data_IF_098324428469
#
_entry.id   IF_098324428469
#
_cell.length_a   1.000
_cell.length_b   1.000
_cell.length_c   1.000
_cell.angle_alpha   90.00
_cell.angle_beta   90.00
_cell.angle_gamma   90.00
#
_symmetry.space_group_name_H-M   'P 1'
#
loop_
_entity.id
_entity.type
_entity.pdbx_description
1 polymer ?
#
# COMPACT_ATOMS: atom_id res chain seq x y z
N UNK A 1 15.76 -20.87 -29.76
CA UNK A 1 15.77 -19.19 -28.64
C UNK A 1 14.15 -18.84 -29.30
N UNK A 2 13.21 -19.19 -28.66
CA UNK A 2 12.11 -18.67 -28.94
C UNK A 2 11.78 -17.52 -27.79
N UNK A 3 11.39 -16.16 -28.69
CA UNK A 3 10.57 -14.92 -28.41
C UNK A 3 9.83 -15.30 -27.53
N UNK A 4 10.00 -15.62 -26.32
CA UNK A 4 8.92 -15.00 -25.11
C UNK A 4 8.05 -13.70 -25.21
N UNK A 5 7.21 -13.52 -25.95
CA UNK A 5 6.15 -12.81 -25.51
C UNK A 5 5.33 -12.68 -24.42
N UNK A 6 5.58 -11.92 -23.83
CA UNK A 6 4.68 -11.22 -22.59
C UNK A 6 3.74 -11.39 -23.16
N UNK A 7 2.22 -12.24 -21.92
CA UNK A 7 0.59 -11.80 -22.54
C UNK A 7 0.25 -10.42 -21.76
N UNK A 8 -0.59 -9.50 -21.79
CA UNK A 8 -1.03 -8.52 -21.65
C UNK A 8 -1.15 -8.42 -20.19
N UNK A 9 -1.55 -9.58 -19.87
CA UNK A 9 -1.48 -9.60 -17.70
C UNK A 9 -0.29 -9.66 -17.32
N UNK A 10 1.27 -10.28 -17.64
CA UNK A 10 1.93 -10.20 -17.16
C UNK A 10 2.74 -8.87 -17.55
N UNK A 11 2.40 -8.03 -18.78
CA UNK A 11 2.63 -6.51 -18.58
C UNK A 11 2.10 -5.91 -17.42
N UNK A 12 0.65 -5.95 -17.22
CA UNK A 12 0.07 -5.23 -16.21
C UNK A 12 0.20 -5.52 -14.95
N UNK A 13 1.22 -6.61 -14.86
CA UNK A 13 1.27 -7.08 -13.47
C UNK A 13 2.88 -6.46 -13.29
N UNK A 14 3.93 -6.62 -14.24
CA UNK A 14 5.19 -6.33 -14.31
C UNK A 14 4.73 -4.55 -14.29
N UNK A 15 3.81 -3.72 -15.00
CA UNK A 15 4.06 -2.37 -14.80
C UNK A 15 3.65 -1.66 -13.68
N UNK A 16 2.43 -2.37 -12.82
CA UNK A 16 1.82 -1.93 -11.76
C UNK A 16 0.75 -0.62 -12.05
N UNK A 17 0.67 -0.75 -13.17
CA UNK A 17 -0.31 0.38 -14.02
C UNK A 17 -1.56 0.21 -13.75
N UNK A 18 -2.84 1.30 -13.88
CA UNK A 18 -4.23 1.05 -14.42
C UNK A 18 -3.80 0.45 -15.93
N UNK A 19 -4.79 -0.65 -16.07
CA UNK A 19 -4.96 -1.33 -17.71
C UNK A 19 -6.11 -1.88 -18.01
N UNK A 20 -6.89 -0.91 -18.95
CA UNK A 20 -7.65 -1.28 -19.37
C UNK A 20 -7.68 -2.83 -20.80
N UNK A 21 -7.77 -4.08 -21.12
CA UNK A 21 -7.76 -5.24 -21.75
C UNK A 21 -9.28 -4.67 -22.68
N UNK A 22 -8.56 -4.88 -23.99
CA UNK A 22 -9.36 -4.97 -25.19
C UNK A 22 -9.32 -6.34 -26.26
N UNK A 23 -10.06 -7.20 -25.43
CA UNK A 23 -9.69 -9.18 -26.16
C UNK A 23 -11.29 -9.63 -26.51
N UNK A 24 -11.05 -10.42 -27.59
CA UNK A 24 -11.87 -11.22 -28.46
C UNK A 24 -12.68 -12.63 -27.54
N UNK A 25 -11.39 -13.04 -26.41
CA UNK A 25 -11.26 -14.20 -25.31
C UNK A 25 -11.30 -13.60 -23.98
N UNK A 26 -12.72 -12.95 -23.96
CA UNK A 26 -12.78 -12.96 -22.39
C UNK A 26 -12.47 -13.98 -21.24
N UNK A 27 -13.46 -15.11 -21.52
CA UNK A 27 -13.75 -16.18 -20.11
C UNK A 27 -12.34 -16.91 -19.76
N UNK A 28 -11.28 -16.91 -20.19
CA UNK A 28 -10.05 -17.05 -20.40
C UNK A 28 -9.46 -15.93 -19.06
N UNK A 29 -9.63 -15.01 -19.27
CA UNK A 29 -9.09 -13.76 -18.62
C UNK A 29 -9.53 -13.56 -17.45
N UNK A 30 -10.83 -13.65 -17.17
CA UNK A 30 -11.68 -12.77 -16.51
C UNK A 30 -10.68 -13.29 -14.94
N UNK A 31 -10.98 -14.68 -14.68
CA UNK A 31 -10.44 -15.57 -13.65
C UNK A 31 -9.10 -14.80 -12.82
N UNK A 32 -7.99 -14.61 -13.97
CA UNK A 32 -6.95 -14.01 -13.94
C UNK A 32 -6.76 -12.51 -13.62
N UNK A 33 -7.91 -11.79 -14.12
CA UNK A 33 -8.28 -10.09 -13.95
C UNK A 33 -8.91 -10.33 -12.73
N UNK A 34 -9.89 -11.22 -12.03
CA UNK A 34 -10.15 -11.06 -10.71
C UNK A 34 -9.00 -11.06 -9.57
N UNK A 35 -8.27 -12.20 -10.23
CA UNK A 35 -7.03 -12.40 -9.26
C UNK A 35 -6.30 -10.86 -9.04
N UNK A 36 -5.59 -10.65 -10.19
CA UNK A 36 -4.48 -9.18 -10.38
C UNK A 36 -5.74 -8.35 -9.85
N UNK A 37 -7.04 -8.49 -9.77
CA UNK A 37 -7.63 -6.95 -8.55
C UNK A 37 -7.58 -7.34 -6.96
N UNK A 38 -7.42 -8.27 -6.70
CA UNK A 38 -7.84 -8.92 -5.35
C UNK A 38 -7.20 -9.33 -4.71
N UNK A 39 -5.57 -9.76 -5.31
CA UNK A 39 -4.28 -10.06 -4.85
C UNK A 39 -3.20 -9.20 -4.59
N UNK A 40 -3.07 -8.56 -6.37
CA UNK A 40 -2.44 -7.35 -6.53
C UNK A 40 -2.81 -5.82 -6.44
N UNK A 41 -4.11 -5.68 -5.47
CA UNK A 41 -4.29 -4.36 -5.51
C UNK A 41 -4.69 -4.05 -7.21
N UNK A 42 -4.28 -4.51 -8.16
CA UNK A 42 -4.06 -3.88 -9.25
C UNK A 42 -5.48 -3.35 -9.93
N UNK A 43 -5.61 -1.87 -10.77
CA UNK A 43 -7.08 -1.22 -11.19
C UNK A 43 -6.87 -1.76 -12.59
N UNK A 44 -7.43 -2.85 -12.63
CA UNK A 44 -7.60 -3.60 -14.28
C UNK A 44 -9.00 -4.12 -14.04
N UNK A 45 -9.42 -3.75 -15.68
CA UNK A 45 -10.61 -4.04 -16.02
C UNK A 45 -10.46 -4.71 -18.09
N UNK A 46 -12.00 -4.70 -18.14
CA UNK A 46 -11.61 -5.06 -19.74
C UNK A 46 -13.00 -5.02 -20.71
N UNK A 47 -12.97 -4.63 -21.94
CA UNK A 47 -14.28 -5.12 -22.85
C UNK A 47 -13.69 -6.03 -23.91
N UNK A 48 -14.69 -6.55 -24.53
CA UNK A 48 -14.94 -8.04 -25.48
C UNK A 48 -14.86 -7.23 -26.63
N UNK A 49 -14.09 -7.56 -27.66
CA UNK A 49 -14.27 -7.42 -29.33
C UNK A 49 -15.21 -8.22 -29.65
N UNK A 50 -15.97 -7.93 -30.63
CA UNK A 50 -16.44 -6.30 -31.00
C UNK A 50 -17.15 -5.65 -30.30
N UNK A 51 -16.86 -4.39 -30.21
CA UNK A 51 -17.80 -3.34 -29.51
C UNK A 51 -18.05 -2.05 -29.75
N UNK A 52 -18.92 -1.62 -29.60
CA UNK A 52 -19.28 -0.07 -29.94
C UNK A 52 -18.97 0.65 -29.22
N UNK A 53 -19.22 2.17 -30.17
CA UNK A 53 -18.22 3.33 -29.50
C UNK A 53 -18.83 3.48 -27.83
N UNK A 54 -20.46 3.33 -28.01
CA UNK A 54 -20.96 3.44 -26.28
C UNK A 54 -20.30 2.82 -25.78
N UNK A 55 -20.50 1.23 -26.05
CA UNK A 55 -19.69 0.17 -24.72
C UNK A 55 -18.49 0.73 -24.59
N UNK A 56 -17.93 0.94 -25.53
CA UNK A 56 -16.10 1.60 -25.16
C UNK A 56 -16.39 2.85 -24.02
N UNK A 57 -17.06 4.10 -24.32
CA UNK A 57 -16.87 4.92 -23.61
C UNK A 57 -18.05 4.71 -22.43
N UNK A 58 -18.95 3.78 -22.16
CA UNK A 58 -19.69 3.41 -20.77
C UNK A 58 -18.17 2.66 -20.07
N UNK A 59 -17.98 1.42 -20.95
CA UNK A 59 -16.44 0.96 -20.08
C UNK A 59 -15.34 1.75 -19.68
N UNK A 60 -14.88 2.67 -20.08
CA UNK A 60 -13.55 3.67 -20.34
C UNK A 60 -14.35 4.76 -19.07
N UNK A 61 -15.51 4.89 -18.76
CA UNK A 61 -15.96 5.71 -18.03
C UNK A 61 -16.01 5.07 -16.86
N UNK A 62 -16.33 3.88 -16.23
CA UNK A 62 -15.76 2.88 -15.49
C UNK A 62 -15.02 2.55 -15.15
N UNK A 63 -14.55 2.55 -15.59
CA UNK A 63 -12.46 1.94 -15.55
C UNK A 63 -12.06 3.59 -14.68
N UNK A 64 -12.21 4.74 -15.66
CA UNK A 64 -11.32 6.20 -14.91
C UNK A 64 -11.99 6.14 -13.58
N UNK A 65 -12.79 5.93 -13.41
CA UNK A 65 -13.56 5.98 -11.92
C UNK A 65 -12.64 5.26 -10.62
N UNK A 66 -13.19 4.30 -11.45
CA UNK A 66 -12.25 3.20 -10.98
C UNK A 66 -10.45 3.57 -10.67
N UNK A 67 -9.88 3.68 -11.46
CA UNK A 67 -8.36 4.52 -11.16
C UNK A 67 -8.59 5.86 -10.50
N UNK A 68 -9.47 6.76 -10.65
CA UNK A 68 -9.64 7.82 -9.33
C UNK A 68 -9.70 7.27 -8.30
N UNK A 69 -10.66 6.57 -7.95
CA UNK A 69 -10.59 6.02 -6.84
C UNK A 69 -9.61 5.51 -6.31
N UNK A 70 -9.11 4.31 -6.85
CA UNK A 70 -7.83 3.60 -6.43
C UNK A 70 -6.31 4.65 -6.18
N UNK A 71 -6.30 5.55 -6.98
CA UNK A 71 -5.59 7.08 -6.79
C UNK A 71 -5.88 7.86 -5.61
N UNK A 72 -7.26 8.25 -5.60
CA UNK A 72 -7.71 8.91 -4.04
C UNK A 72 -7.25 8.05 -2.91
N UNK A 73 -7.06 6.53 -3.18
CA UNK A 73 -7.05 5.73 -1.70
C UNK A 73 -5.67 5.71 -1.52
N UNK A 74 -4.56 6.08 -2.63
CA UNK A 74 -2.88 6.24 -2.68
C UNK A 74 -2.64 7.61 -1.75
N UNK A 75 -3.42 8.34 -1.71
CA UNK A 75 -3.53 9.40 -0.26
C UNK A 75 -4.31 9.53 0.94
N UNK A 76 -3.76 10.33 1.94
CA UNK A 76 -4.63 10.38 3.32
C UNK A 76 -4.09 11.67 3.22
N UNK A 77 -5.22 12.02 4.33
CA UNK A 77 -5.11 13.45 4.72
C UNK A 77 -5.15 13.75 6.28
N UNK A 78 -3.96 13.71 6.94
CA UNK A 78 -3.71 13.60 8.25
C UNK A 78 -2.95 15.18 9.10
N UNK A 79 -3.16 15.08 10.25
CA UNK A 79 -2.90 15.85 10.90
C UNK A 79 -1.00 15.89 11.79
N UNK A 80 -0.16 16.68 11.25
CA UNK A 80 1.20 16.37 11.83
C UNK A 80 1.44 17.35 12.44
N UNK A 81 1.96 17.29 13.55
CA UNK A 81 2.79 18.33 14.55
C UNK A 81 1.60 19.66 14.58
N UNK A 82 2.34 20.90 14.03
CA UNK A 82 1.43 22.12 14.01
C UNK A 82 0.42 22.34 12.34
N UNK A 83 1.31 21.51 11.56
CA UNK A 83 0.05 21.63 10.89
C UNK A 83 -0.66 20.20 10.57
N UNK A 84 -2.72 21.00 9.90
CA UNK A 84 -3.18 20.07 10.17
C UNK A 84 -3.88 20.23 8.57
N UNK A 85 -4.52 19.01 8.21
CA UNK A 85 -4.85 18.47 6.66
C UNK A 85 -3.59 18.74 6.22
N UNK A 86 -2.80 17.61 6.22
CA UNK A 86 -1.82 17.40 5.17
C UNK A 86 -1.98 15.93 4.41
N UNK A 87 -2.07 16.23 3.18
CA UNK A 87 -2.04 15.39 1.96
C UNK A 87 -1.13 14.64 1.94
N UNK A 88 -0.82 13.12 2.35
CA UNK A 88 0.41 12.56 2.08
C UNK A 88 -0.49 11.35 1.08
N UNK A 89 0.77 10.78 0.52
CA UNK A 89 1.06 9.88 -0.37
C UNK A 89 1.13 8.58 0.61
N UNK A 90 0.37 7.78 0.91
CA UNK A 90 0.32 6.21 1.78
C UNK A 90 1.95 5.55 1.23
N UNK A 91 2.31 5.42 -0.10
CA UNK A 91 3.57 5.03 -0.77
C UNK A 91 4.76 5.97 0.10
N UNK A 92 4.97 6.85 0.37
CA UNK A 92 5.85 7.58 1.41
C UNK A 92 5.61 7.14 2.64
N UNK A 93 4.56 6.66 3.19
CA UNK A 93 4.94 6.35 5.10
C UNK A 93 5.45 5.05 4.76
N UNK A 94 6.36 4.90 5.73
CA UNK A 94 7.17 3.80 5.89
C UNK A 94 6.44 2.91 7.28
N UNK A 95 6.41 3.69 8.34
CA UNK A 95 5.77 2.68 9.50
C UNK A 95 5.04 4.02 10.44
N UNK A 96 4.38 3.40 11.08
CA UNK A 96 3.68 4.40 12.53
C UNK A 96 4.55 3.71 13.99
N UNK A 97 4.41 4.31 14.80
CA UNK A 97 5.03 4.13 16.14
C UNK A 97 4.14 4.57 17.24
N UNK A 98 3.74 4.16 18.37
CA UNK A 98 3.24 4.68 19.57
C UNK A 98 4.63 5.29 19.95
N UNK A 99 4.42 7.09 20.24
CA UNK A 99 5.21 8.54 20.41
C UNK A 99 5.42 7.68 22.30
N UNK A 100 6.78 7.67 22.61
CA UNK A 100 7.12 7.28 23.86
C UNK A 100 7.49 8.48 24.80
N UNK A 101 8.23 9.28 23.67
CA UNK A 101 8.43 10.74 24.05
C UNK A 101 7.41 11.75 24.58
N UNK A 102 6.60 11.86 24.26
CA UNK A 102 5.72 12.83 24.49
C UNK A 102 4.85 12.93 26.03
N UNK A 103 5.05 11.99 26.79
CA UNK A 103 4.32 11.73 27.92
C UNK A 103 3.32 11.44 27.96
N UNK A 104 2.87 10.12 28.78
CA UNK A 104 1.61 10.00 29.16
C UNK A 104 0.29 9.67 28.65
N UNK A 105 -0.06 10.75 27.66
CA UNK A 105 -0.99 11.03 26.57
C UNK A 105 -0.68 10.25 24.98
N UNK A 106 -2.17 9.12 25.67
CA UNK A 106 -2.15 7.65 24.84
C UNK A 106 -2.07 7.82 23.20
N UNK A 107 -2.66 9.12 23.02
CA UNK A 107 -3.21 9.53 21.62
C UNK A 107 -2.68 9.85 20.41
N UNK A 108 -1.17 10.51 20.57
CA UNK A 108 0.05 10.54 20.00
C UNK A 108 1.23 9.51 19.23
N UNK A 109 1.14 9.45 17.95
CA UNK A 109 2.34 8.89 17.54
C UNK A 109 2.75 9.61 16.42
N UNK A 110 4.14 8.48 16.20
CA UNK A 110 5.17 9.07 15.31
C UNK A 110 5.10 8.44 13.80
N UNK A 111 4.80 8.77 12.84
CA UNK A 111 5.07 8.62 11.63
C UNK A 111 6.46 9.05 10.67
N UNK A 112 6.80 7.97 10.19
CA UNK A 112 8.23 7.83 9.88
C UNK A 112 7.92 7.33 8.18
N UNK A 113 8.63 8.12 7.06
CA UNK A 113 8.98 8.15 6.09
C UNK A 113 9.85 7.75 5.23
N UNK A 114 10.58 7.26 3.90
CA UNK A 114 10.87 7.45 3.05
C UNK A 114 11.44 8.31 2.36
N UNK A 115 10.99 9.77 2.28
CA UNK A 115 11.79 10.48 1.61
C UNK A 115 11.45 11.87 2.30
N UNK A 116 11.13 11.97 3.48
CA UNK A 116 11.68 13.55 4.85
C UNK A 116 11.27 12.48 5.79
N UNK A 117 11.68 13.51 7.13
CA UNK A 117 12.18 13.23 8.11
C UNK A 117 10.44 12.95 8.91
N UNK A 118 10.96 11.84 10.26
CA UNK A 118 9.71 11.82 10.68
C UNK A 118 8.42 12.85 11.43
N UNK A 119 7.62 12.65 11.92
CA UNK A 119 6.82 13.54 12.82
C UNK A 119 6.00 13.10 13.47
N UNK A 120 5.13 14.05 14.51
CA UNK A 120 4.12 13.67 15.29
C UNK A 120 3.03 13.82 14.16
N UNK A 121 1.93 12.56 14.29
CA UNK A 121 0.50 12.81 14.67
C UNK A 121 0.09 13.18 15.63
N UNK A 122 -1.10 14.14 15.59
CA UNK A 122 -1.45 14.75 17.05
C UNK A 122 -2.83 13.88 16.99
N UNK A 123 -3.73 13.64 17.75
CA UNK A 123 -4.87 13.20 18.03
C UNK A 123 -5.35 11.70 17.12
N UNK A 124 -3.97 10.72 17.37
CA UNK A 124 -4.19 9.43 15.95
C UNK A 124 -4.06 8.53 17.00
N UNK A 125 -5.07 7.83 16.97
CA UNK A 125 -4.88 6.16 17.66
C UNK A 125 -5.34 5.08 16.30
N UNK A 126 -4.57 3.45 16.58
CA UNK A 126 -4.26 2.95 15.58
C UNK A 126 -5.58 2.25 15.93
N UNK A 127 -6.65 2.27 16.66
CA UNK A 127 -8.02 2.12 16.08
C UNK A 127 -8.83 2.34 15.18
N UNK A 128 -8.27 4.04 14.81
CA UNK A 128 -8.99 4.65 13.76
C UNK A 128 -7.83 5.28 12.60
N UNK A 129 -6.71 4.05 12.33
CA UNK A 129 -6.17 4.22 11.07
C UNK A 129 -7.19 4.07 10.21
N UNK A 130 -8.15 2.95 9.46
CA UNK A 130 -8.99 2.88 8.75
C UNK A 130 -9.79 3.89 8.56
N UNK A 131 -10.16 4.40 9.47
CA UNK A 131 -11.02 5.61 9.18
C UNK A 131 -10.65 6.53 8.62
N UNK A 132 -9.11 7.01 8.99
CA UNK A 132 -8.39 7.70 8.47
C UNK A 132 -7.41 7.52 7.32
N UNK A 133 -8.04 6.36 6.06
CA UNK A 133 -7.73 5.71 5.02
C UNK A 133 -6.41 5.08 5.05
N UNK A 134 -5.88 5.05 6.17
CA UNK A 134 -4.69 3.95 6.51
C UNK A 134 -5.18 2.72 6.33
N UNK A 135 -5.14 1.71 5.53
CA UNK A 135 -5.70 0.23 5.17
C UNK A 135 -5.11 -0.76 5.96
N UNK A 136 -5.60 -1.62 6.57
CA UNK A 136 -4.90 -2.51 6.60
C UNK A 136 -4.20 -3.78 5.45
N UNK A 137 -4.40 -3.18 4.55
CA UNK A 137 -4.21 -4.26 3.20
C UNK A 137 -2.40 -3.20 2.71
N UNK A 138 -2.13 -2.19 3.31
CA UNK A 138 -0.97 -1.46 3.49
C UNK A 138 -0.16 -1.41 4.64
N UNK A 139 -0.95 -1.50 6.06
CA UNK A 139 -0.67 -1.29 7.11
C UNK A 139 -0.79 -2.58 7.71
N UNK A 140 0.29 -3.38 8.29
CA UNK A 140 0.53 -4.92 8.94
C UNK A 140 0.54 -4.40 10.82
N UNK A 141 0.09 -5.30 11.52
CA UNK A 141 0.47 -4.80 12.86
C UNK A 141 1.42 -6.06 12.75
N UNK A 142 2.44 -5.41 13.42
CA UNK A 142 3.69 -5.76 13.87
C UNK A 142 4.21 -6.42 15.34
N UNK A 143 3.65 -5.53 16.03
CA UNK A 143 3.92 -5.19 17.49
C UNK A 143 2.43 -4.30 17.79
N UNK A 144 2.51 -4.46 19.31
CA UNK A 144 1.49 -3.35 20.33
C UNK A 144 1.77 -2.07 19.95
N UNK A 145 2.82 -1.38 19.25
CA UNK A 145 3.57 -0.09 19.30
C UNK A 145 3.69 0.17 17.80
N UNK A 146 4.31 -0.68 16.95
CA UNK A 146 4.00 -0.58 15.46
C UNK A 146 3.19 -1.00 14.38
N UNK A 147 3.27 -0.33 13.55
CA UNK A 147 2.05 -0.36 12.12
C UNK A 147 2.83 0.00 11.16
N UNK A 148 3.23 -1.05 10.25
CA UNK A 148 4.20 -1.17 9.10
C UNK A 148 3.67 -1.60 8.21
N UNK A 149 4.18 -0.25 6.71
CA UNK A 149 3.46 -0.40 5.26
C UNK A 149 4.24 -1.68 4.87
N UNK A 150 3.14 -2.76 4.11
CA UNK A 150 4.40 -3.88 3.72
C UNK A 150 4.88 -3.78 2.58
N UNK A 151 4.60 -2.81 1.67
CA UNK A 151 5.48 -2.45 0.52
C UNK A 151 6.82 -2.08 1.13
N UNK A 152 7.42 -1.34 2.46
CA UNK A 152 8.40 -1.07 3.03
C UNK A 152 8.72 -2.02 3.59
N UNK A 153 8.51 -3.26 4.02
CA UNK A 153 9.44 -4.42 4.37
C UNK A 153 10.61 -5.06 3.39
N UNK A 154 11.95 -4.42 3.76
CA UNK A 154 12.76 -4.93 3.06
C UNK A 154 13.12 -6.58 3.54
N UNK A 155 13.39 -7.18 4.69
CA UNK A 155 13.29 -8.13 5.59
C UNK A 155 12.93 -8.39 6.50
N UNK A 156 12.29 -9.38 6.87
CA UNK A 156 12.05 -10.40 8.13
C UNK A 156 12.64 -11.53 8.68
N UNK A 157 13.18 -10.73 9.87
CA UNK A 157 14.43 -11.81 10.33
C UNK A 157 13.76 -12.80 11.69
N UNK A 158 13.70 -14.47 11.23
CA UNK A 158 12.42 -14.74 12.19
C UNK A 158 12.90 -14.98 13.40
N UNK A 159 14.49 -15.46 13.45
CA UNK A 159 14.93 -16.01 14.63
C UNK A 159 15.56 -14.77 15.16
N UNK A 160 15.39 -13.10 15.02
CA UNK A 160 15.66 -11.84 15.86
C UNK A 160 14.37 -11.66 15.87
N UNK A 161 13.37 -12.34 15.08
CA UNK A 161 11.78 -11.47 15.83
C UNK A 161 11.97 -9.73 15.16
N UNK A 162 12.38 -9.76 14.36
CA UNK A 162 12.30 -8.04 14.07
C UNK A 162 12.07 -7.93 12.55
N UNK A 163 11.47 -6.91 11.26
CA UNK A 163 11.48 -6.63 10.41
C UNK A 163 12.42 -5.62 10.12
N UNK A 164 13.02 -5.32 8.92
CA UNK A 164 13.92 -4.34 8.53
C UNK A 164 13.02 -3.27 7.55
N UNK A 165 13.02 -2.03 7.89
CA UNK A 165 12.64 -1.16 6.93
C UNK A 165 13.79 0.21 6.92
N UNK A 166 13.39 0.89 5.60
CA UNK A 166 14.56 2.30 5.51
C UNK A 166 13.49 3.73 5.45
N UNK A 167 14.05 4.33 6.35
CA UNK A 167 13.37 5.63 6.72
C UNK A 167 14.01 6.72 6.61
N UNK A 168 13.84 7.88 6.14
CA UNK A 168 14.43 8.95 6.10
C UNK A 168 14.80 9.61 7.45
N UNK A 169 16.31 9.75 7.62
CA UNK A 169 16.84 10.14 8.82
C UNK A 169 16.52 11.73 8.91
N UNK A 170 17.51 11.71 10.38
CA UNK A 170 16.93 13.49 11.00
C UNK A 170 18.41 14.13 10.11
N UNK A 171 19.22 13.20 9.30
CA UNK A 171 20.78 13.47 9.19
C UNK A 171 20.62 13.97 7.33
N UNK A 172 19.40 13.77 6.99
CA UNK A 172 19.05 13.82 5.59
C UNK A 172 19.29 12.44 4.78
N UNK A 173 19.60 11.38 5.21
CA UNK A 173 20.20 9.88 4.97
C UNK A 173 18.87 8.98 5.09
N UNK A 174 18.90 8.05 4.21
CA UNK A 174 18.20 6.98 4.60
C UNK A 174 18.76 6.01 5.16
N UNK A 175 18.05 5.22 6.21
CA UNK A 175 18.60 4.66 7.76
C UNK A 175 17.47 3.22 7.35
N UNK A 176 18.28 2.33 7.70
CA UNK A 176 17.52 0.84 7.98
C UNK A 176 17.25 0.79 9.26
N UNK A 177 16.36 0.57 9.67
CA UNK A 177 15.86 0.41 11.34
C UNK A 177 15.29 -0.76 11.62
N UNK A 178 15.92 -1.38 12.44
CA UNK A 178 14.95 -2.89 13.17
C UNK A 178 14.12 -2.64 14.02
N UNK A 179 12.81 -3.09 13.17
CA UNK A 179 11.28 -2.77 14.23
C UNK A 179 10.93 -4.52 14.84
N UNK A 180 10.79 -4.07 16.15
CA UNK A 180 10.24 -5.97 16.68
C UNK A 180 9.27 -6.31 16.72
N UNK A 181 9.12 -7.60 16.45
CA UNK A 181 7.81 -8.53 15.77
C UNK A 181 7.32 -9.05 17.36
N UNK A 182 6.38 -9.05 17.36
CA UNK A 182 5.66 -9.93 18.85
C UNK A 182 5.36 -10.71 18.13
N UNK A 183 5.15 -12.35 18.99
CA UNK A 183 4.67 -13.83 18.86
C UNK A 183 3.62 -13.57 18.11
N UNK A 184 2.83 -12.98 18.40
CA UNK A 184 0.89 -12.84 18.16
C UNK A 184 0.87 -11.97 16.96
N UNK A 185 1.81 -11.27 15.83
CA UNK A 185 1.81 -10.82 14.68
C UNK A 185 2.56 -11.59 13.52
N UNK A 186 3.52 -12.96 14.47
CA UNK A 186 4.86 -13.52 13.09
C UNK A 186 3.73 -14.27 11.85
N UNK A 187 2.38 -14.85 12.47
CA UNK A 187 1.71 -15.00 11.31
C UNK A 187 1.34 -14.71 9.92
N UNK A 188 0.78 -12.93 10.29
CA UNK A 188 0.66 -12.14 9.41
C UNK A 188 1.94 -12.41 8.57
N UNK A 189 3.41 -11.94 9.26
CA UNK A 189 4.21 -11.73 8.43
C UNK A 189 4.73 -13.08 7.42
N UNK A 190 4.08 -14.23 8.08
CA UNK A 190 4.78 -15.34 6.90
C UNK A 190 3.56 -16.02 5.73
N UNK A 191 2.22 -14.86 5.86
CA UNK A 191 1.63 -14.69 4.76
C UNK A 191 2.43 -13.49 3.17
N UNK A 192 2.66 -12.80 3.91
CA UNK A 192 3.90 -12.08 3.38
C UNK A 192 4.52 -12.75 2.24
N UNK A 193 5.44 -13.24 2.35
CA UNK A 193 6.25 -14.33 1.75
C UNK A 193 6.06 -14.94 1.02
N UNK A 194 5.03 -14.42 -0.06
CA UNK A 194 4.69 -15.69 -1.58
C UNK A 194 4.90 -14.88 -2.74
#
# INVERSE_FOLDING_TARGET
LGDSYMTGMEVAFELKLPVLFASSNTPEYVKEMERLKREESLCVDHITKPFTEQEFQKTLSRFLQEVTFFSNQSHVTLDLGKQKRIKLAVDSIVYLAADKASGSESNNKQIYFSNRKSESLIDFSFSKMEEKGLLKSHFVTIHKSFRVNVNHIKHYNKKEEHVEVEVFSVSGKLETKKLPVSENYQSILKSLKK
#
